data_IF_408140636580
#
_entry.id   IF_408140636580
#
_cell.length_a   1.000
_cell.length_b   1.000
_cell.length_c   1.000
_cell.angle_alpha   90.00
_cell.angle_beta   90.00
_cell.angle_gamma   90.00
#
_symmetry.space_group_name_H-M   'P 1'
#
loop_
_entity.id
_entity.type
_entity.pdbx_description
1 polymer ?
#
# COMPACT_ATOMS: atom_id res chain seq x y z
N UNK A 1 -1.16 10.91 17.70
CA UNK A 1 -0.84 9.37 17.73
C UNK A 1 0.06 9.05 18.13
N UNK A 2 0.11 7.92 18.84
CA UNK A 2 1.33 7.23 19.42
C UNK A 2 2.06 6.88 18.53
N UNK A 3 3.60 7.27 18.55
CA UNK A 3 4.40 6.54 17.35
C UNK A 3 4.35 5.33 17.53
N UNK A 4 3.94 4.14 18.56
CA UNK A 4 4.12 2.51 17.99
C UNK A 4 2.62 2.20 17.43
N UNK A 5 1.42 2.97 17.50
CA UNK A 5 0.64 2.63 16.77
C UNK A 5 0.75 3.22 15.65
N UNK A 6 1.75 4.60 15.06
CA UNK A 6 1.62 4.77 13.48
C UNK A 6 2.82 4.30 13.00
N UNK A 7 3.65 2.98 13.75
CA UNK A 7 4.74 2.37 13.09
C UNK A 7 3.50 1.14 12.97
N UNK A 8 3.17 0.40 13.44
CA UNK A 8 2.38 -0.88 13.37
C UNK A 8 0.71 -0.45 12.24
N UNK A 9 0.63 1.01 12.19
CA UNK A 9 -0.59 1.20 11.10
C UNK A 9 0.29 1.35 9.66
N UNK A 10 1.65 1.47 9.38
CA UNK A 10 2.37 1.99 8.68
C UNK A 10 2.81 0.43 8.06
N UNK A 11 3.40 -0.45 8.75
CA UNK A 11 3.41 -1.66 8.58
C UNK A 11 2.82 -2.64 7.97
N UNK A 12 1.00 -2.67 8.21
CA UNK A 12 0.01 -2.78 7.90
C UNK A 12 -0.41 -2.19 6.82
N UNK A 13 -0.57 -1.26 6.12
CA UNK A 13 -0.79 -0.34 4.67
C UNK A 13 0.82 -1.15 3.72
N UNK A 14 1.75 -1.24 4.01
CA UNK A 14 2.74 -1.64 3.58
C UNK A 14 2.52 -3.32 3.02
N UNK A 15 2.57 -4.14 4.23
CA UNK A 15 2.40 -5.47 3.93
C UNK A 15 0.94 -5.49 3.09
N UNK A 16 -0.35 -4.40 3.07
CA UNK A 16 -0.97 -4.91 2.39
C UNK A 16 -1.26 -4.68 0.79
N UNK A 17 -0.39 -3.23 0.53
CA UNK A 17 0.25 -2.94 -0.71
C UNK A 17 1.21 -4.09 -1.61
N UNK A 18 1.80 -4.76 -0.56
CA UNK A 18 2.52 -5.92 -1.14
C UNK A 18 2.18 -7.14 -1.68
N UNK A 19 0.66 -7.08 -0.72
CA UNK A 19 0.13 -8.47 -0.72
C UNK A 19 -0.65 -8.50 -2.05
N UNK A 20 -1.38 -6.77 -2.07
CA UNK A 20 -1.96 -6.30 -3.50
C UNK A 20 -1.02 -6.30 -4.71
N UNK A 21 0.37 -6.16 -4.81
CA UNK A 21 1.26 -6.41 -6.08
C UNK A 21 1.31 -7.79 -5.95
N UNK A 22 1.57 -8.49 -5.25
CA UNK A 22 1.37 -10.17 -5.82
C UNK A 22 0.09 -10.29 -6.17
N UNK A 23 -0.74 -10.32 -6.00
CA UNK A 23 -1.93 -10.51 -5.99
C UNK A 23 -2.40 -10.04 -7.91
N UNK A 24 -1.57 -8.23 -8.22
CA UNK A 24 -1.81 -8.30 -9.98
C UNK A 24 -1.13 -8.86 -10.24
N UNK A 25 0.41 -9.48 -10.21
CA UNK A 25 1.02 -10.00 -10.69
C UNK A 25 0.80 -11.72 -11.48
N UNK A 26 0.04 -11.85 -10.31
CA UNK A 26 -0.85 -13.43 -10.52
C UNK A 26 -1.90 -13.11 -11.83
N UNK A 27 -2.65 -12.23 -11.37
CA UNK A 27 -3.74 -11.94 -12.33
C UNK A 27 -3.28 -11.32 -13.47
N UNK A 28 -2.33 -10.93 -13.77
CA UNK A 28 -1.65 -10.68 -15.46
C UNK A 28 -1.36 -11.93 -15.65
N UNK A 29 -0.44 -12.63 -15.54
CA UNK A 29 -0.17 -13.95 -15.55
C UNK A 29 -1.43 -14.97 -16.31
N UNK A 30 -2.73 -15.01 -15.61
CA UNK A 30 -3.50 -15.80 -15.23
C UNK A 30 -4.41 -14.95 -17.42
N UNK A 31 -4.13 -13.50 -17.00
CA UNK A 31 -5.03 -12.93 -17.95
C UNK A 31 -3.98 -13.73 -19.50
N UNK A 32 -2.61 -14.05 -19.45
CA UNK A 32 -1.73 -13.64 -20.42
C UNK A 32 -1.91 -15.39 -20.69
N UNK A 33 -2.24 -16.54 -19.81
CA UNK A 33 -2.29 -18.03 -20.06
C UNK A 33 -3.64 -18.08 -21.52
N UNK A 34 -3.03 -18.78 -22.38
CA UNK A 34 -3.47 -19.36 -24.31
C UNK A 34 -4.50 -19.89 -23.18
N UNK A 35 -4.64 -20.74 -22.10
CA UNK A 35 -5.65 -21.79 -21.98
C UNK A 35 -6.74 -21.41 -20.94
N UNK A 36 -6.69 -19.75 -20.59
CA UNK A 36 -7.81 -19.19 -20.00
C UNK A 36 -9.11 -18.88 -20.81
N UNK A 37 -10.15 -19.24 -20.63
CA UNK A 37 -11.64 -18.81 -21.06
C UNK A 37 -11.54 -17.47 -21.29
N UNK A 38 -12.08 -16.73 -22.49
CA UNK A 38 -12.70 -15.90 -22.90
C UNK A 38 -13.39 -14.82 -21.63
N UNK A 39 -14.21 -15.71 -21.15
CA UNK A 39 -15.07 -15.23 -20.09
C UNK A 39 -14.59 -14.55 -18.93
N UNK A 40 -13.57 -15.70 -18.54
CA UNK A 40 -12.76 -16.25 -17.33
C UNK A 40 -11.83 -14.72 -17.36
N UNK A 41 -11.17 -14.30 -18.32
CA UNK A 41 -10.38 -13.15 -18.78
C UNK A 41 -11.27 -11.41 -18.83
N UNK A 42 -12.19 -11.68 -18.95
CA UNK A 42 -12.52 -10.46 -19.10
C UNK A 42 -13.50 -10.21 -17.29
N UNK A 43 -13.62 -11.28 -16.73
CA UNK A 43 -13.71 -11.15 -15.09
C UNK A 43 -12.58 -11.24 -14.86
N UNK A 44 -11.92 -11.75 -14.82
CA UNK A 44 -10.11 -11.28 -14.07
C UNK A 44 -9.53 -9.42 -14.42
N UNK A 45 -9.79 -9.34 -15.86
CA UNK A 45 -9.70 -7.92 -15.68
C UNK A 45 -10.09 -6.84 -15.51
N UNK A 46 -11.64 -7.11 -14.67
CA UNK A 46 -12.50 -6.56 -13.88
C UNK A 46 -11.81 -6.43 -12.69
N UNK A 47 -11.31 -7.78 -12.18
CA UNK A 47 -10.62 -8.28 -10.74
C UNK A 47 -9.45 -7.50 -10.67
N UNK A 48 -8.56 -7.48 -11.47
CA UNK A 48 -7.07 -6.49 -11.84
C UNK A 48 -7.52 -5.15 -11.43
N UNK A 49 -8.53 -4.91 -12.32
CA UNK A 49 -8.98 -3.24 -12.08
C UNK A 49 -9.01 -2.62 -10.57
N UNK A 50 -10.01 -3.25 -10.10
CA UNK A 50 -10.40 -3.09 -8.56
C UNK A 50 -9.09 -3.03 -7.30
N UNK A 51 -8.11 -4.59 -8.07
CA UNK A 51 -7.38 -5.20 -7.10
C UNK A 51 -6.43 -3.55 -7.20
N UNK A 52 -6.03 -3.13 -8.71
CA UNK A 52 -5.38 -1.96 -8.62
C UNK A 52 -5.46 -0.66 -8.11
N UNK A 53 -6.89 -0.30 -7.52
CA UNK A 53 -7.21 0.64 -7.04
C UNK A 53 -7.27 0.83 -5.55
N UNK A 54 -7.76 -0.55 -5.17
CA UNK A 54 -7.11 -1.26 -4.06
C UNK A 54 -5.75 -0.61 -3.45
N UNK A 55 -5.10 -0.87 -4.22
CA UNK A 55 -3.44 -0.91 -4.02
C UNK A 55 -2.82 0.79 -3.79
N UNK A 56 -3.53 1.64 -4.82
CA UNK A 56 -3.81 3.14 -4.69
C UNK A 56 -3.84 3.44 -3.37
N UNK A 57 -5.26 3.71 -2.87
CA UNK A 57 -5.67 3.06 -1.58
C UNK A 57 -4.68 3.56 -0.59
N UNK A 58 -4.19 2.03 -0.22
CA UNK A 58 -3.10 1.49 0.34
C UNK A 58 -2.11 2.35 0.74
N UNK A 59 -1.45 2.72 -0.64
CA UNK A 59 -0.48 3.20 -1.11
C UNK A 59 -0.30 4.91 -0.67
N UNK A 60 -1.43 5.20 -0.76
CA UNK A 60 -1.88 6.70 -0.29
C UNK A 60 -2.20 6.48 1.37
N UNK A 61 -2.76 5.66 1.85
CA UNK A 61 -2.36 5.87 3.58
C UNK A 61 -1.87 5.56 4.16
N UNK A 62 -0.30 4.83 3.59
CA UNK A 62 1.03 4.22 3.75
C UNK A 62 1.80 5.77 3.83
N UNK A 63 1.75 6.53 2.45
CA UNK A 63 2.18 7.82 2.41
C UNK A 63 2.19 8.73 3.13
N UNK A 64 0.91 9.25 3.29
CA UNK A 64 0.52 9.69 5.02
C UNK A 64 0.98 9.32 6.35
N UNK A 65 0.62 8.13 6.40
CA UNK A 65 1.27 7.87 7.33
C UNK A 65 3.00 8.30 7.62
N UNK A 66 3.66 8.15 6.56
CA UNK A 66 5.16 8.55 6.23
C UNK A 66 5.23 10.06 7.04
N UNK A 67 4.49 10.42 6.20
CA UNK A 67 4.35 12.36 6.06
C UNK A 67 3.91 12.63 7.70
N UNK A 68 3.49 11.89 8.33
CA UNK A 68 3.43 11.93 10.15
C UNK A 68 4.24 12.04 10.73
N UNK A 69 5.17 10.80 10.54
CA UNK A 69 6.04 10.41 10.88
C UNK A 69 7.35 11.12 10.62
N UNK A 70 7.56 11.50 9.94
CA UNK A 70 8.69 11.98 9.53
C UNK A 70 8.09 13.36 9.86
N UNK A 71 7.08 14.28 10.25
CA UNK A 71 6.66 15.26 11.06
C UNK A 71 6.95 15.52 12.54
N UNK A 72 6.53 14.10 13.00
CA UNK A 72 7.18 13.66 14.33
C UNK A 72 8.35 13.59 14.40
N UNK A 73 8.93 13.20 14.09
CA UNK A 73 10.62 13.19 13.90
C UNK A 73 11.68 14.65 13.85
N UNK A 74 10.58 15.46 12.91
CA UNK A 74 11.24 16.87 13.14
C UNK A 74 10.75 17.80 14.21
N UNK A 75 9.77 17.80 14.64
CA UNK A 75 9.27 18.31 15.83
C UNK A 75 10.11 17.63 17.11
N UNK A 76 10.67 16.56 17.50
CA UNK A 76 11.65 16.01 18.17
C UNK A 76 12.82 16.66 18.21
N UNK A 77 13.30 16.55 17.22
CA UNK A 77 14.50 17.56 16.62
C UNK A 77 14.88 19.11 17.04
N UNK A 78 13.95 19.56 16.83
CA UNK A 78 13.14 21.12 17.28
C UNK A 78 13.37 20.90 18.78
N UNK A 79 12.49 20.21 19.34
CA UNK A 79 12.49 20.14 20.92
C UNK A 79 14.29 19.92 21.44
N UNK A 80 14.69 19.01 20.65
CA UNK A 80 16.19 18.81 21.30
C UNK A 80 17.09 19.80 21.47
N UNK A 81 17.09 20.68 20.36
CA UNK A 81 18.21 22.02 20.28
C UNK A 81 18.01 23.00 20.79
N UNK A 82 16.00 23.00 21.26
CA UNK A 82 16.00 24.14 22.28
C UNK A 82 16.37 24.02 23.30
N UNK A 83 16.37 22.82 24.02
CA UNK A 83 16.62 21.85 25.21
C UNK A 83 18.10 22.69 25.48
N UNK A 84 19.15 22.67 24.59
CA UNK A 84 20.42 22.76 24.45
C UNK A 84 20.71 24.75 24.61
#
# INVERSE_FOLDING_TARGET
MNRRIQNLAHDKAFANVYSLDTDISRLKQEIKDDNTPFITIDQLKGVLRHTKQQRKVWDYIASLIEKDHERIDYLDYEKQNTIT
#
